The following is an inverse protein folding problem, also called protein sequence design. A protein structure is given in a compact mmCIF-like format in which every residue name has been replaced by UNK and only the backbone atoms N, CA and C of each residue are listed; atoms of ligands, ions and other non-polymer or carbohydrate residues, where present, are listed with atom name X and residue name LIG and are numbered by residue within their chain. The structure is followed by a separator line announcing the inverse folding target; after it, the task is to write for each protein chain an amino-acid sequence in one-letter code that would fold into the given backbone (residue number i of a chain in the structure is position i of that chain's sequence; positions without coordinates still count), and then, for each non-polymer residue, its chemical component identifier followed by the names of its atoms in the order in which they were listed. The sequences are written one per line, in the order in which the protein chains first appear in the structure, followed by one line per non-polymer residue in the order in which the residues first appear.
data_IF_862468107038
#
_entry.id   IF_862468107038
#
_cell.length_a   1.000
_cell.length_b   1.000
_cell.length_c   1.000
_cell.angle_alpha   90.00
_cell.angle_beta   90.00
_cell.angle_gamma   90.00
#
_symmetry.space_group_name_H-M   'P 1'
#
loop_
_entity.id
_entity.type
_entity.pdbx_description
1 polymer ?
#
# COMPACT_ATOMS: atom_id res chain seq x y z
N UNK A 1 -17.73 -5.69 14.08
CA UNK A 1 -16.51 -4.84 14.92
C UNK A 1 -15.39 -4.80 13.61
N UNK A 2 -15.11 -5.51 13.44
CA UNK A 2 -13.57 -4.63 12.43
C UNK A 2 -14.33 -3.70 11.72
N UNK A 3 -15.13 -4.01 10.56
CA UNK A 3 -15.94 -3.43 9.51
C UNK A 3 -16.62 -2.13 10.15
N UNK A 4 -17.50 -2.71 11.52
CA UNK A 4 -17.51 -0.84 11.81
C UNK A 4 -16.70 0.01 12.67
N UNK A 5 -15.63 -0.99 12.84
CA UNK A 5 -14.42 0.33 12.98
C UNK A 5 -13.72 0.91 12.44
N UNK A 6 -13.52 -0.11 11.01
CA UNK A 6 -12.67 0.13 9.28
C UNK A 6 -13.39 1.49 8.52
N UNK A 7 -15.02 1.07 8.49
CA UNK A 7 -15.73 2.09 8.19
C UNK A 7 -16.36 3.36 9.05
N UNK A 8 -16.59 3.05 10.43
CA UNK A 8 -16.66 4.12 11.25
C UNK A 8 -15.84 5.48 11.24
N UNK A 9 -16.69 6.65 12.39
CA UNK A 9 -15.78 7.95 11.89
C UNK A 9 -14.89 7.82 13.46
N UNK A 10 -15.30 6.55 14.29
CA UNK A 10 -14.55 6.36 15.73
C UNK A 10 -13.30 5.78 15.62
N UNK A 11 -12.06 6.19 16.42
CA UNK A 11 -11.16 5.69 16.24
C UNK A 11 -11.35 4.48 17.80
N UNK A 12 -10.27 3.46 17.83
CA UNK A 12 -10.39 2.11 18.47
C UNK A 12 -10.33 2.78 19.97
N UNK A 13 -9.99 4.03 20.24
CA UNK A 13 -10.69 4.58 21.98
C UNK A 13 -12.03 4.82 22.16
N UNK A 14 -13.01 4.65 21.22
CA UNK A 14 -14.32 4.83 21.03
C UNK A 14 -15.19 3.52 21.00
N UNK A 15 -14.32 2.51 21.17
CA UNK A 15 -14.88 0.62 21.28
C UNK A 15 -14.08 0.40 22.78
N UNK A 16 -15.69 0.17 23.43
CA UNK A 16 -15.56 -0.19 24.97
C UNK A 16 -14.48 -1.47 24.92
N UNK A 17 -13.68 -1.29 24.63
CA UNK A 17 -12.75 -2.41 24.55
C UNK A 17 -11.27 -2.52 24.83
N UNK A 18 -10.46 -2.85 25.94
CA UNK A 18 -9.44 -2.54 25.12
C UNK A 18 -8.24 -2.50 23.60
N UNK A 19 -7.34 -1.81 23.93
CA UNK A 19 -6.46 -2.26 22.22
C UNK A 19 -5.83 -3.35 22.21
N UNK A 20 -5.31 -3.89 23.45
CA UNK A 20 -4.65 -5.08 23.04
C UNK A 20 -6.14 -6.33 22.67
N UNK A 21 -7.07 -6.10 23.67
CA UNK A 21 -8.26 -7.38 23.02
C UNK A 21 -8.36 -6.93 21.53
N UNK A 22 -8.99 -5.75 20.94
CA UNK A 22 -9.19 -5.26 20.00
C UNK A 22 -8.40 -5.83 18.46
N UNK A 23 -7.24 -5.73 19.01
CA UNK A 23 -5.62 -6.21 17.93
C UNK A 23 -5.32 -7.65 18.13
N UNK A 24 -5.51 -8.43 18.98
CA UNK A 24 -5.83 -9.77 18.95
C UNK A 24 -7.41 -10.23 18.05
N UNK A 25 -8.51 -9.66 18.18
CA UNK A 25 -9.77 -10.17 17.42
C UNK A 25 -9.38 -10.04 16.38
N UNK A 26 -9.25 -8.84 16.05
CA UNK A 26 -8.52 -8.42 14.39
C UNK A 26 -7.65 -8.82 13.61
N UNK A 27 -6.47 -9.81 14.24
CA UNK A 27 -5.46 -9.91 13.80
C UNK A 27 -5.76 -10.81 12.57
N UNK A 28 -6.89 -11.84 12.61
CA UNK A 28 -7.19 -12.77 10.99
C UNK A 28 -7.49 -11.62 10.24
N UNK A 29 -8.08 -10.09 10.47
CA UNK A 29 -7.82 -9.72 9.25
C UNK A 29 -7.14 -8.82 8.22
N UNK A 30 -5.67 -8.84 9.05
CA UNK A 30 -4.51 -8.38 8.66
C UNK A 30 -3.83 -9.62 8.12
N UNK A 31 -3.91 -10.70 8.04
CA UNK A 31 -3.49 -12.12 7.21
C UNK A 31 -4.05 -12.16 5.90
N UNK A 32 -3.87 -11.63 5.04
CA UNK A 32 -4.13 -11.01 3.95
C UNK A 32 -2.51 -11.03 2.91
N UNK A 33 -2.28 -11.90 2.28
CA UNK A 33 -1.56 -11.39 0.82
C UNK A 33 -1.73 -10.14 0.19
N UNK A 34 -0.73 -8.98 0.23
CA UNK A 34 -1.45 -7.83 -0.56
C UNK A 34 -0.82 -8.27 -2.53
N UNK A 35 -2.03 -8.21 -2.69
CA UNK A 35 -1.97 -8.82 -4.21
C UNK A 35 -1.23 -8.03 -5.10
N UNK A 36 0.21 -8.06 -5.28
CA UNK A 36 1.09 -7.29 -6.70
C UNK A 36 -0.03 -7.45 -8.07
N UNK A 37 0.14 -5.82 -8.30
CA UNK A 37 -0.35 -5.77 -9.83
C UNK A 37 0.07 -6.75 -10.98
N UNK A 38 -0.06 -7.28 -11.77
CA UNK A 38 0.22 -7.80 -12.92
C UNK A 38 0.90 -6.72 -13.57
N UNK A 39 1.74 -6.65 -14.30
CA UNK A 39 2.57 -6.04 -15.19
C UNK A 39 2.14 -6.15 -16.60
N UNK A 40 1.00 -5.66 -16.82
CA UNK A 40 0.17 -5.70 -18.34
C UNK A 40 0.68 -5.44 -19.54
N UNK A 41 1.92 -4.60 -19.81
CA UNK A 41 2.93 -4.41 -20.95
C UNK A 41 1.74 -3.14 -21.49
N UNK A 42 0.76 -2.38 -20.72
CA UNK A 42 0.11 -1.11 -20.98
C UNK A 42 1.30 -0.16 -20.89
N UNK A 43 1.33 0.94 -21.79
CA UNK A 43 2.19 2.17 -22.06
C UNK A 43 0.99 3.08 -21.38
N UNK A 44 1.54 4.21 -20.89
CA UNK A 44 1.03 4.88 -20.09
C UNK A 44 1.09 6.12 -20.58
N UNK A 45 0.55 7.32 -20.96
CA UNK A 45 0.71 8.53 -21.22
C UNK A 45 1.42 9.01 -19.83
N UNK A 46 1.22 9.21 -19.10
CA UNK A 46 1.76 9.37 -17.49
C UNK A 46 1.41 8.38 -16.39
N UNK A 47 2.22 8.22 -15.62
CA UNK A 47 2.48 7.34 -14.80
C UNK A 47 3.13 8.21 -13.13
N UNK A 48 2.31 8.57 -12.26
CA UNK A 48 2.46 8.94 -11.18
C UNK A 48 3.19 7.84 -10.24
N UNK A 49 4.49 8.81 -9.23
CA UNK A 49 5.27 8.22 -8.47
C UNK A 49 5.13 8.83 -7.14
N UNK A 50 4.47 8.00 -6.08
CA UNK A 50 4.89 8.59 -4.73
C UNK A 50 5.08 7.59 -3.73
N UNK A 51 5.59 7.84 -2.67
CA UNK A 51 6.48 6.95 -1.57
C UNK A 51 5.81 7.48 -0.34
N UNK A 52 5.64 6.66 0.40
CA UNK A 52 5.02 6.82 1.51
C UNK A 52 5.57 5.98 2.38
N UNK A 53 6.09 6.59 4.07
CA UNK A 53 6.53 6.10 4.70
C UNK A 53 5.78 5.59 5.96
N UNK A 54 5.84 4.52 6.70
CA UNK A 54 5.23 3.62 7.14
C UNK A 54 6.36 2.95 8.35
N UNK A 55 5.01 2.31 9.50
CA UNK A 55 5.61 2.08 10.57
C UNK A 55 6.73 1.09 10.85
N UNK A 56 8.03 1.21 11.59
CA UNK A 56 8.95 0.47 11.53
C UNK A 56 10.06 0.15 10.50
N UNK A 57 10.52 1.94 9.87
CA UNK A 57 10.94 1.72 8.96
C UNK A 57 11.10 1.32 7.33
N UNK A 58 9.85 0.71 7.30
CA UNK A 58 9.52 0.59 5.69
C UNK A 58 8.55 1.75 5.25
N UNK A 59 8.64 1.56 3.84
CA UNK A 59 8.36 2.33 2.53
C UNK A 59 7.55 1.82 1.70
N UNK A 60 6.65 2.28 1.24
CA UNK A 60 6.27 1.61 -0.13
C UNK A 60 5.96 2.82 -1.17
N UNK A 61 6.66 2.51 -2.31
CA UNK A 61 6.80 3.29 -3.57
C UNK A 61 5.37 2.23 -4.33
N UNK A 62 4.86 3.71 -4.55
CA UNK A 62 3.36 3.39 -5.75
C UNK A 62 3.43 3.72 -7.05
N UNK A 63 3.02 2.85 -8.08
CA UNK A 63 2.95 3.68 -8.95
C UNK A 63 1.25 3.60 -9.51
N UNK A 64 0.79 4.66 -10.64
CA UNK A 64 -0.48 4.48 -10.83
C UNK A 64 -0.61 5.38 -12.13
N UNK A 65 -1.58 4.82 -12.92
CA UNK A 65 -1.99 5.18 -13.87
C UNK A 65 -3.13 6.86 -13.86
N UNK A 66 -3.13 7.11 -12.45
CA UNK A 66 -4.41 7.79 -12.22
C UNK A 66 -5.79 7.20 -11.81
N UNK A 67 -5.91 6.06 -12.22
CA UNK A 67 -7.48 5.21 -12.00
C UNK A 67 -6.93 4.06 -10.94
N UNK A 68 -5.91 3.62 -11.36
CA UNK A 68 -5.45 2.12 -10.64
C UNK A 68 -4.12 2.50 -9.95
N UNK A 69 -3.55 1.28 -9.17
CA UNK A 69 -2.33 1.20 -8.89
C UNK A 69 -2.03 -0.09 -10.00
N UNK A 70 -1.04 0.51 -10.43
CA UNK A 70 0.09 -0.73 -11.92
C UNK A 70 1.12 -1.10 -11.52
N UNK A 71 1.78 -0.94 -10.40
CA UNK A 71 2.94 -1.67 -9.51
C UNK A 71 3.17 -0.78 -8.12
N UNK A 72 4.03 -1.28 -7.34
CA UNK A 72 4.04 -0.82 -6.43
C UNK A 72 5.65 -1.78 -5.74
N UNK A 73 6.11 -0.97 -5.14
CA UNK A 73 7.61 -1.56 -4.87
C UNK A 73 7.50 -1.46 -2.81
N UNK A 74 7.83 -2.43 -2.13
CA UNK A 74 8.88 -2.00 -0.82
C UNK A 74 10.35 -1.42 -0.94
N UNK A 75 10.29 -0.89 0.50
CA UNK A 75 11.49 -0.30 -0.02
C UNK A 75 11.70 0.20 2.27
N UNK A 76 12.76 0.40 2.22
CA UNK A 76 13.03 1.07 3.56
C UNK A 76 13.48 2.31 3.76
N UNK A 77 14.16 3.30 2.36
CA UNK A 77 14.20 4.60 1.87
C UNK A 77 13.67 4.94 0.62
N UNK A 78 13.34 6.37 -0.07
CA UNK A 78 12.92 6.52 -0.99
C UNK A 78 14.52 6.93 -1.25
N UNK A 79 14.75 6.36 -2.73
CA UNK A 79 16.11 6.70 -3.23
C UNK A 79 16.02 6.28 -4.62
N UNK A 80 16.80 6.25 -5.54
CA UNK A 80 16.68 6.79 -6.90
C UNK A 80 17.13 4.87 -7.23
N UNK A 81 17.86 4.51 -6.67
CA UNK A 81 17.59 2.60 -7.03
C UNK A 81 15.92 2.09 -7.10
N UNK A 82 15.72 2.18 -5.68
CA UNK A 82 14.30 1.94 -5.39
C UNK A 82 13.16 2.63 -6.31
N UNK A 83 13.32 3.54 -6.30
CA UNK A 83 11.96 4.03 -7.52
C UNK A 83 12.77 3.70 -8.88
N UNK A 84 14.01 3.24 -9.45
CA UNK A 84 14.24 2.20 -10.66
C UNK A 84 14.34 0.98 -10.62
N UNK A 85 14.07 0.53 -9.64
CA UNK A 85 13.71 -0.50 -10.04
C UNK A 85 12.16 -1.13 -10.18
N UNK A 86 11.41 0.02 -9.52
CA UNK A 86 10.08 -0.02 -9.63
C UNK A 86 9.69 0.45 -11.30
N UNK A 87 10.89 1.43 -11.84
CA UNK A 87 10.39 1.71 -13.31
C UNK A 87 10.48 0.81 -14.24
N UNK A 88 12.19 0.05 -13.83
CA UNK A 88 12.45 -1.15 -14.81
C UNK A 88 11.55 -2.22 -15.32
N UNK A 89 10.23 -2.72 -14.28
CA UNK A 89 8.75 -3.23 -14.75
C UNK A 89 7.97 -2.63 -15.55
N UNK A 90 8.29 -1.24 -16.02
CA UNK A 90 7.24 -1.05 -16.41
C UNK A 90 7.34 -0.86 -18.03
N UNK A 91 6.63 -1.04 -18.92
CA UNK A 91 7.12 -0.39 -20.35
C UNK A 91 7.58 0.87 -20.18
N UNK A 92 8.56 1.11 -21.16
CA UNK A 92 8.99 2.64 -22.13
C UNK A 92 7.85 2.73 -22.77
N UNK A 93 7.70 4.09 -22.72
CA UNK A 93 7.04 5.03 -23.79
C UNK A 93 7.67 4.41 -25.03
N UNK A 94 7.23 4.83 -26.21
CA UNK A 94 7.76 4.51 -27.40
C UNK A 94 7.62 5.56 -28.25
#
# INVERSE_FOLDING_TARGET
MFLDWLLGKGGVKQLDIPRRTFSRRISWCWHVEAPKPQVTGEVYDQVLLDGIYLAYGWCLITATNGEKIIDWQWCQRENSATYQALMNRLPAPT
#
